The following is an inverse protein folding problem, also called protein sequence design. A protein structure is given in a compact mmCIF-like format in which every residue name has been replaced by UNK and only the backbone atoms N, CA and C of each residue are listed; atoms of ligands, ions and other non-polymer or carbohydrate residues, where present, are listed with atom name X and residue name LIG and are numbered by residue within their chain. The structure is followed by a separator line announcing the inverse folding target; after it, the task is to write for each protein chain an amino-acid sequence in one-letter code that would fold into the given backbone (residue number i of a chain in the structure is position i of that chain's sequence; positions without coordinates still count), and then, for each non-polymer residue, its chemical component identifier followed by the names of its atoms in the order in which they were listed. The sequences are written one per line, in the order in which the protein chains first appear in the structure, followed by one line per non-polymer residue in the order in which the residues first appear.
data_IF_491040632207
#
_entry.id   IF_491040632207
#
_cell.length_a   1.000
_cell.length_b   1.000
_cell.length_c   1.000
_cell.angle_alpha   90.00
_cell.angle_beta   90.00
_cell.angle_gamma   90.00
#
_symmetry.space_group_name_H-M   'P 1'
#
loop_
_entity.id
_entity.type
_entity.pdbx_description
1 polymer ?
#
# COMPACT_ATOMS: atom_id res chain seq x y z
N UNK A 1 -4.62 27.54 1.35
CA UNK A 1 -4.34 26.01 0.77
C UNK A 1 -5.17 24.70 1.36
N UNK A 2 -5.73 24.25 0.56
CA UNK A 2 -6.97 23.49 0.89
C UNK A 2 -6.05 21.90 1.17
N UNK A 3 -5.37 21.93 1.68
CA UNK A 3 -4.99 20.24 1.82
C UNK A 3 -4.54 19.24 2.87
N UNK A 4 -6.33 19.38 3.85
CA UNK A 4 -6.31 18.39 4.60
C UNK A 4 -7.19 17.21 3.81
N UNK A 5 -6.36 16.02 3.79
CA UNK A 5 -7.14 14.84 3.64
C UNK A 5 -6.83 14.56 2.09
N UNK A 6 -5.84 14.68 1.88
CA UNK A 6 -5.80 13.35 0.35
C UNK A 6 -6.05 12.25 1.20
N UNK A 7 -7.23 11.43 0.51
CA UNK A 7 -7.60 10.02 0.98
C UNK A 7 -5.82 9.18 1.11
N UNK A 8 -5.19 8.56 1.86
CA UNK A 8 -4.22 8.04 1.98
C UNK A 8 -3.97 6.98 0.89
N UNK A 9 -4.83 6.02 0.17
CA UNK A 9 -5.17 5.55 -1.16
C UNK A 9 -4.24 6.42 -2.14
N UNK A 10 -4.99 7.51 -2.29
CA UNK A 10 -3.96 8.61 -3.36
C UNK A 10 -2.22 9.09 -2.80
N UNK A 11 -2.14 9.11 -1.99
CA UNK A 11 -0.94 9.04 -1.07
C UNK A 11 0.31 8.18 -1.54
N UNK A 12 -0.57 6.59 -1.46
CA UNK A 12 -0.01 5.11 -1.74
C UNK A 12 0.18 5.54 -3.33
N UNK A 13 -1.03 5.46 -3.83
CA UNK A 13 -1.17 5.36 -5.21
C UNK A 13 -0.18 6.42 -6.26
N UNK A 14 0.42 7.43 -6.03
CA UNK A 14 1.29 8.70 -5.86
C UNK A 14 2.65 8.27 -5.72
N UNK A 15 2.77 7.95 -4.53
CA UNK A 15 4.45 7.39 -3.57
C UNK A 15 4.81 6.51 -4.68
N UNK A 16 3.92 4.94 -4.97
CA UNK A 16 4.02 4.04 -5.78
C UNK A 16 4.15 4.23 -7.46
N UNK A 17 3.96 5.48 -7.80
CA UNK A 17 3.37 5.12 -8.93
C UNK A 17 2.60 4.61 -9.71
N UNK A 18 1.77 4.16 -8.87
CA UNK A 18 0.61 3.20 -9.63
C UNK A 18 -0.77 4.01 -9.25
N UNK A 19 -1.32 4.34 -10.40
CA UNK A 19 -2.35 4.84 -10.25
C UNK A 19 -3.60 4.42 -10.57
N UNK A 20 -3.35 3.11 -11.69
CA UNK A 20 -4.03 2.09 -12.07
C UNK A 20 -4.28 1.46 -11.02
N UNK A 21 -4.14 1.54 -9.51
CA UNK A 21 -4.33 0.44 -8.72
C UNK A 21 -5.23 1.23 -7.37
N UNK A 22 -5.80 2.34 -7.86
CA UNK A 22 -5.95 3.48 -6.78
C UNK A 22 -7.47 3.07 -6.11
N UNK A 23 -8.09 2.42 -6.61
CA UNK A 23 -9.43 1.58 -6.34
C UNK A 23 -9.52 0.78 -5.06
N UNK A 24 -7.60 -0.11 -5.30
CA UNK A 24 -7.39 -0.98 -4.79
C UNK A 24 -6.93 -0.63 -3.44
N UNK A 25 -6.05 0.57 -3.29
CA UNK A 25 -5.22 1.16 -2.47
C UNK A 25 -6.41 2.02 -1.38
N UNK A 26 -7.51 2.48 -1.95
CA UNK A 26 -8.44 2.38 -1.47
C UNK A 26 -9.61 1.22 -0.54
N UNK A 27 -9.34 0.22 -1.06
CA UNK A 27 -10.19 -1.12 0.07
C UNK A 27 -8.95 -0.98 0.75
N UNK A 28 -7.82 -0.84 0.75
CA UNK A 28 -6.59 -1.13 1.65
C UNK A 28 -6.49 -0.57 2.77
N UNK A 29 -6.81 1.14 2.46
CA UNK A 29 -7.16 1.54 3.55
C UNK A 29 -8.65 1.70 4.44
N UNK A 30 -9.41 0.90 4.38
CA UNK A 30 -10.69 0.64 4.43
C UNK A 30 -10.49 -1.02 5.72
N UNK A 31 -9.81 -1.77 4.79
CA UNK A 31 -9.56 -3.54 5.74
C UNK A 31 -8.30 -2.92 6.53
N UNK A 32 -7.18 -2.45 6.43
CA UNK A 32 -6.00 -2.33 7.00
C UNK A 32 -5.83 -1.36 7.74
N UNK A 33 -4.86 -1.21 8.95
CA UNK A 33 -4.66 -0.04 9.56
C UNK A 33 -3.82 1.22 9.01
N UNK A 34 -3.85 2.06 9.12
CA UNK A 34 -3.21 3.03 8.35
C UNK A 34 -1.73 2.80 8.31
N UNK A 35 -1.02 2.38 9.59
CA UNK A 35 0.22 2.05 10.37
C UNK A 35 0.78 0.89 9.68
N UNK A 36 0.04 -0.22 9.10
CA UNK A 36 0.32 -1.08 8.76
C UNK A 36 0.72 -0.90 7.32
N UNK A 37 0.12 -0.25 6.21
CA UNK A 37 -0.02 0.46 5.16
C UNK A 37 1.00 1.33 5.17
N UNK A 38 1.57 2.31 5.86
CA UNK A 38 2.86 2.79 6.23
C UNK A 38 3.83 2.64 6.48
N UNK A 39 4.32 1.55 6.92
CA UNK A 39 5.31 0.41 7.55
C UNK A 39 5.15 -0.29 5.98
N UNK A 40 4.61 -0.86 5.49
CA UNK A 40 4.82 -1.52 3.85
C UNK A 40 5.39 -0.66 2.77
N UNK A 41 4.92 1.05 3.26
CA UNK A 41 5.28 1.62 2.26
C UNK A 41 6.80 2.21 2.29
N UNK A 42 6.92 2.20 3.39
CA UNK A 42 8.85 2.26 3.89
C UNK A 42 9.45 1.39 3.30
N UNK A 43 8.72 0.13 3.45
CA UNK A 43 9.85 -1.12 3.34
C UNK A 43 9.96 -1.14 1.45
N UNK A 44 9.16 -0.88 0.33
CA UNK A 44 9.24 -0.51 -0.42
C UNK A 44 9.93 0.32 -0.92
N UNK A 45 9.80 1.60 -0.26
CA UNK A 45 10.00 2.83 -0.93
C UNK A 45 11.81 2.16 -0.86
N UNK A 46 12.24 1.70 0.67
CA UNK A 46 13.70 1.50 0.63
C UNK A 46 14.52 0.29 -0.38
N UNK A 47 13.47 -0.43 -0.60
CA UNK A 47 14.40 -1.53 -1.92
C UNK A 47 14.30 -0.57 -3.32
N UNK A 48 15.64 -0.27 -3.87
CA UNK A 48 16.02 0.37 -4.98
C UNK A 48 15.23 -0.57 -6.08
N UNK A 49 14.62 0.59 -6.97
CA UNK A 49 14.24 -0.34 -8.05
C UNK A 49 14.44 -0.95 -9.15
N UNK A 50 15.83 -0.82 -9.48
CA UNK A 50 17.05 -1.62 -9.61
C UNK A 50 16.59 -3.76 -9.48
N UNK A 51 16.35 -3.11 -8.00
CA UNK A 51 15.63 -5.00 -7.26
C UNK A 51 14.39 -5.30 -7.37
N UNK A 52 13.00 -4.34 -8.07
CA UNK A 52 11.92 -4.37 -8.13
C UNK A 52 11.81 -4.75 -9.83
N UNK A 53 11.16 -6.50 -9.71
CA UNK A 53 10.92 -7.35 -11.33
C UNK A 53 9.25 -6.32 -12.06
N UNK A 54 8.90 -6.01 -11.62
CA UNK A 54 7.75 -5.15 -11.63
C UNK A 54 7.76 -3.65 -11.61
N UNK A 55 6.82 -3.27 -10.48
CA UNK A 55 7.10 -2.07 -10.27
C UNK A 55 6.68 -2.48 -8.65
N UNK A 56 6.72 -0.72 -8.05
CA UNK A 56 6.54 -0.27 -6.80
C UNK A 56 5.59 -0.77 -5.88
N UNK A 57 4.16 -0.44 -7.15
CA UNK A 57 2.86 -1.10 -6.56
C UNK A 57 2.55 -2.51 -6.73
N UNK A 58 2.87 -2.95 -7.80
CA UNK A 58 2.32 -4.44 -7.96
C UNK A 58 3.53 -4.96 -6.32
N UNK A 59 4.96 -4.84 -6.04
CA UNK A 59 5.43 -4.92 -4.54
C UNK A 59 4.77 -5.01 -3.86
N UNK A 60 4.21 -3.32 -3.44
CA UNK A 60 3.53 -2.88 -2.52
C UNK A 60 2.11 -4.36 -2.40
N UNK A 61 1.53 -4.52 -2.84
CA UNK A 61 0.11 -4.71 -3.43
C UNK A 61 0.40 -5.94 -2.92
N UNK A 62 1.21 -6.77 -3.40
CA UNK A 62 1.66 -8.56 -3.00
C UNK A 62 2.58 -8.57 -1.64
N UNK A 63 2.99 -6.95 -1.05
CA UNK A 63 3.03 -7.12 0.23
C UNK A 63 2.01 -6.98 1.59
N UNK A 64 1.02 -6.56 0.93
CA UNK A 64 -0.17 -5.98 1.55
C UNK A 64 -0.63 -7.22 1.76
N UNK A 65 -1.02 -8.24 0.64
CA UNK A 65 -1.64 -9.62 0.68
C UNK A 65 -1.34 -10.25 1.17
N UNK A 66 0.41 -10.64 0.77
CA UNK A 66 1.08 -11.42 1.29
C UNK A 66 0.77 -11.59 3.04
N UNK A 67 1.09 -10.37 3.75
CA UNK A 67 1.32 -10.10 5.28
C UNK A 67 -0.22 -9.36 5.29
N UNK A 68 -1.34 -9.37 5.02
CA UNK A 68 -1.93 -8.98 5.17
C UNK A 68 -3.10 -10.10 5.54
N UNK A 69 -2.74 -11.27 5.09
CA UNK A 69 -3.33 -12.76 5.76
C UNK A 69 -3.37 -13.13 7.14
N UNK A 70 -1.95 -12.72 7.31
CA UNK A 70 -1.63 -12.47 8.98
C UNK A 70 -2.75 -11.85 10.06
N UNK A 71 -3.30 -10.89 9.34
CA UNK A 71 -3.60 -9.92 10.15
C UNK A 71 -5.44 -10.70 10.34
N UNK A 72 -6.07 -11.08 9.16
CA UNK A 72 -7.04 -11.81 8.58
C UNK A 72 -7.19 -12.87 9.36
N UNK A 73 -7.31 -12.33 10.79
CA UNK A 73 -7.35 -13.89 11.69
C UNK A 73 -9.16 -14.22 11.86
N UNK A 74 -9.28 -15.18 11.30
CA UNK A 74 -10.93 -15.92 11.80
C UNK A 74 -10.79 -17.03 12.84
N UNK A 75 -10.20 -16.25 14.07
CA UNK A 75 -10.47 -17.02 15.27
C UNK A 75 -11.97 -17.01 15.45
N UNK A 76 -12.67 -17.90 14.75
CA UNK A 76 -13.78 -18.47 15.94
C UNK A 76 -13.00 -19.66 16.78
#
# INVERSE_FOLDING_TARGET
MLDKQKPLAYELADTLNDQESLALYISFTQTYQEEFLKKTLLKVMSIPDNKIKRSRGALFTYLVTHHGKASRNPRN
#
